data_IF_704039198605
#
_entry.id   IF_704039198605
#
_cell.length_a   1.000
_cell.length_b   1.000
_cell.length_c   1.000
_cell.angle_alpha   90.00
_cell.angle_beta   90.00
_cell.angle_gamma   90.00
#
_symmetry.space_group_name_H-M   'P 1'
#
loop_
_entity.id
_entity.type
_entity.pdbx_description
1 polymer ?
#
# COMPACT_ATOMS: atom_id res chain seq x y z
N UNK A 1 -18.54 -24.96 25.65
CA UNK A 1 -19.05 -23.94 25.64
C UNK A 1 -18.99 -22.54 25.35
N UNK A 2 -19.18 -21.85 24.31
CA UNK A 2 -19.67 -20.51 24.38
C UNK A 2 -20.57 -19.89 24.06
N UNK A 3 -21.52 -20.28 25.40
CA UNK A 3 -23.03 -19.87 25.16
C UNK A 3 -23.35 -18.23 24.93
N UNK A 4 -23.86 -17.78 23.52
CA UNK A 4 -24.01 -16.24 23.13
C UNK A 4 -23.12 -15.92 22.64
N UNK A 5 -21.93 -16.31 22.23
CA UNK A 5 -20.68 -16.20 21.48
C UNK A 5 -20.62 -16.23 19.85
N UNK A 6 -20.79 -15.63 19.10
CA UNK A 6 -21.29 -15.55 17.56
C UNK A 6 -19.56 -15.38 16.99
N UNK A 7 -18.71 -16.35 17.07
CA UNK A 7 -17.07 -15.57 16.49
C UNK A 7 -17.44 -15.25 14.96
N UNK A 8 -17.98 -13.89 14.54
CA UNK A 8 -17.90 -13.05 13.08
C UNK A 8 -16.45 -13.81 12.97
N UNK A 9 -16.50 -14.77 11.49
CA UNK A 9 -15.27 -14.69 11.09
C UNK A 9 -14.81 -13.70 10.46
N UNK A 10 -14.29 -12.85 10.45
CA UNK A 10 -13.62 -11.71 9.73
C UNK A 10 -12.99 -11.97 8.36
N UNK A 11 -13.87 -12.26 6.74
CA UNK A 11 -13.13 -12.63 5.70
C UNK A 11 -12.20 -11.03 5.63
N UNK A 12 -10.58 -11.55 5.72
CA UNK A 12 -9.84 -10.66 4.88
C UNK A 12 -9.91 -10.19 4.11
N UNK A 13 -9.72 -9.17 3.73
CA UNK A 13 -9.84 -8.83 1.95
C UNK A 13 -8.95 -9.88 1.52
N UNK A 14 -9.27 -10.08 -0.40
CA UNK A 14 -8.03 -11.15 -0.55
C UNK A 14 -6.96 -10.12 -1.10
N UNK A 15 -5.71 -10.35 -1.95
CA UNK A 15 -4.62 -10.15 -1.75
C UNK A 15 -4.60 -9.89 -3.21
N UNK A 16 -4.80 -8.55 -3.82
CA UNK A 16 -5.34 -8.31 -5.36
C UNK A 16 -5.24 -6.62 -5.08
N UNK A 17 -5.07 -6.69 -6.99
CA UNK A 17 -4.81 -5.37 -7.43
C UNK A 17 -5.67 -4.38 -6.65
N UNK A 18 -6.93 -4.15 -6.36
CA UNK A 18 -7.69 -3.44 -5.22
C UNK A 18 -7.69 -2.95 -4.31
N UNK A 19 -7.32 -4.20 -3.28
CA UNK A 19 -6.54 -4.34 -2.36
C UNK A 19 -5.54 -3.22 -2.27
N UNK A 20 -4.68 -3.18 -2.91
CA UNK A 20 -3.23 -2.52 -3.10
C UNK A 20 -3.10 -1.34 -3.53
N UNK A 21 -4.51 -1.03 -4.16
CA UNK A 21 -4.74 0.79 -4.55
C UNK A 21 -5.72 1.39 -3.82
N UNK A 22 -6.54 0.28 -2.79
CA UNK A 22 -6.93 0.99 -1.30
C UNK A 22 -6.49 1.16 -0.56
N UNK A 23 -5.10 0.57 -0.40
CA UNK A 23 -3.51 0.64 0.73
C UNK A 23 -3.27 1.53 0.28
N UNK A 24 -2.98 1.59 -1.59
CA UNK A 24 -2.11 3.08 -1.56
C UNK A 24 -2.61 4.40 -1.70
N UNK A 25 -4.07 4.69 -1.37
CA UNK A 25 -4.67 5.83 -1.50
C UNK A 25 -4.75 5.66 -0.21
N UNK A 26 -5.00 4.76 0.91
CA UNK A 26 -5.09 5.62 2.24
C UNK A 26 -3.44 6.00 2.56
N UNK A 27 -2.44 5.41 2.47
CA UNK A 27 -1.14 6.15 2.50
C UNK A 27 -1.13 7.38 1.67
N UNK A 28 -1.52 7.68 0.46
CA UNK A 28 -1.75 8.79 0.54
C UNK A 28 -2.58 9.84 1.02
N UNK A 29 -3.08 9.67 1.48
CA UNK A 29 -4.31 10.27 2.87
C UNK A 29 -4.08 10.30 4.01
N UNK A 30 -2.67 9.17 4.64
CA UNK A 30 -1.93 9.65 5.86
C UNK A 30 -0.57 10.68 5.79
N UNK A 31 0.08 10.27 4.18
CA UNK A 31 1.28 11.02 3.87
C UNK A 31 1.44 12.20 3.17
N UNK A 32 0.52 12.55 2.20
CA UNK A 32 0.32 13.28 1.20
C UNK A 32 1.91 12.50 -0.10
N UNK A 33 2.07 11.50 0.15
CA UNK A 33 3.20 11.29 -0.63
C UNK A 33 3.01 9.43 -0.72
N UNK A 34 3.47 9.08 -1.40
CA UNK A 34 4.09 7.81 -1.14
C UNK A 34 5.72 7.19 -0.82
N UNK A 35 5.49 5.99 0.16
CA UNK A 35 6.09 5.60 0.84
C UNK A 35 7.62 5.45 -0.38
N UNK A 36 8.71 5.33 0.33
CA UNK A 36 9.82 5.51 -0.58
C UNK A 36 10.00 3.48 -1.09
N UNK A 37 10.01 2.63 -0.26
CA UNK A 37 9.76 1.24 -0.65
C UNK A 37 8.49 0.24 0.18
N UNK A 38 8.03 -0.32 -0.17
CA UNK A 38 6.95 -1.07 0.21
C UNK A 38 7.75 -2.31 1.04
N UNK A 39 8.77 -3.30 0.33
CA UNK A 39 10.00 -3.95 1.42
C UNK A 39 10.92 -3.47 1.84
N UNK A 40 10.72 -3.68 2.60
CA UNK A 40 12.53 -2.74 3.05
C UNK A 40 13.18 -4.34 3.40
N UNK A 41 14.62 -3.60 2.88
CA UNK A 41 15.63 -4.44 3.33
C UNK A 41 16.13 -4.88 4.90
N UNK A 42 16.95 -6.17 4.74
CA UNK A 42 16.90 -6.44 6.53
C UNK A 42 17.68 -5.23 7.27
N UNK A 43 17.44 -5.19 8.70
CA UNK A 43 16.14 -6.06 9.16
C UNK A 43 14.87 -5.49 9.02
N UNK A 44 13.83 -6.37 8.15
CA UNK A 44 12.87 -6.11 8.33
C UNK A 44 11.74 -5.40 8.86
N UNK A 45 11.71 -4.21 8.41
CA UNK A 45 10.04 -3.68 9.30
C UNK A 45 9.62 -3.42 8.38
N UNK A 46 7.98 -4.19 8.77
CA UNK A 46 6.46 -4.08 8.10
C UNK A 46 6.13 -2.58 8.00
N UNK A 47 5.73 -2.65 6.59
CA UNK A 47 5.29 -1.32 5.92
C UNK A 47 4.16 -0.36 7.04
N UNK A 48 3.68 -1.09 7.78
CA UNK A 48 2.68 -0.27 8.77
C UNK A 48 3.68 0.26 9.97
N UNK A 49 4.72 -0.04 10.51
CA UNK A 49 5.75 0.28 11.03
C UNK A 49 6.34 1.68 10.87
N UNK A 50 6.66 1.62 9.72
CA UNK A 50 7.47 2.69 9.00
C UNK A 50 6.08 3.50 8.79
N UNK A 51 4.64 3.27 8.71
CA UNK A 51 3.98 4.43 8.72
C UNK A 51 3.59 5.06 9.88
N UNK A 52 3.41 4.35 11.05
CA UNK A 52 3.02 4.77 12.01
C UNK A 52 4.10 5.95 13.05
N UNK A 53 5.28 5.65 12.08
CA UNK A 53 6.32 6.36 12.48
C UNK A 53 6.72 7.87 11.34
N UNK A 54 5.90 7.92 10.58
CA UNK A 54 5.81 9.07 9.67
C UNK A 54 4.42 9.85 9.67
N UNK A 55 3.42 9.02 10.25
CA UNK A 55 1.95 9.37 10.99
C UNK A 55 2.42 10.49 11.79
N UNK A 56 3.58 10.01 12.74
CA UNK A 56 3.84 11.30 13.91
C UNK A 56 3.95 12.35 13.14
N UNK A 57 4.73 12.35 12.34
CA UNK A 57 5.05 13.27 11.82
C UNK A 57 4.02 14.68 11.00
N UNK A 58 3.31 13.64 10.38
CA UNK A 58 2.14 14.30 9.61
C UNK A 58 1.17 15.15 10.05
N UNK A 59 0.77 16.07 9.34
CA UNK A 59 0.16 16.65 9.63
C UNK A 59 -1.36 16.92 8.46
N UNK A 60 -1.32 15.72 7.54
CA UNK A 60 -2.76 15.54 6.84
C UNK A 60 -4.02 15.43 7.72
N UNK A 61 -5.27 15.77 7.50
CA UNK A 61 -6.57 15.70 7.77
C UNK A 61 -6.79 14.13 8.73
N UNK A 62 -6.38 13.08 7.71
CA UNK A 62 -6.68 11.78 7.81
C UNK A 62 -5.80 11.55 9.26
N UNK A 63 -4.43 11.83 9.27
CA UNK A 63 -3.11 11.34 10.38
C UNK A 63 -3.28 12.26 11.80
N UNK A 64 -3.95 13.71 11.22
CA UNK A 64 -4.95 13.97 12.68
C UNK A 64 -5.43 13.58 13.55
N UNK A 65 -6.51 13.11 12.37
CA UNK A 65 -8.09 12.32 13.08
C UNK A 65 -7.00 11.06 13.40
N UNK A 66 -6.53 10.60 13.24
CA UNK A 66 -6.34 8.73 13.71
C UNK A 66 -5.30 9.80 15.20
N UNK A 67 -4.44 10.32 15.20
CA UNK A 67 -4.44 10.77 16.60
C UNK A 67 -4.88 11.49 17.67
N UNK A 68 -6.09 11.68 16.87
CA UNK A 68 -6.97 12.22 17.78
C UNK A 68 -8.32 11.26 18.28
N UNK A 69 -8.13 10.24 17.57
CA UNK A 69 -9.32 9.13 17.87
C UNK A 69 -8.16 7.98 18.91
N UNK A 70 -7.10 8.04 18.89
CA UNK A 70 -6.04 7.73 19.69
C UNK A 70 -5.90 7.71 21.40
N UNK A 71 -6.21 9.19 21.68
CA UNK A 71 -6.13 10.09 23.05
C UNK A 71 -7.53 9.10 23.60
N UNK A 72 -6.74 9.16 24.78
CA UNK A 72 -7.77 8.41 26.21
C UNK A 72 -7.83 7.17 25.74
N UNK A 73 -7.58 6.38 24.54
CA UNK A 73 -7.32 4.91 24.31
C UNK A 73 -6.26 4.27 25.79
N UNK A 74 -6.87 3.28 25.75
CA UNK A 74 -5.93 1.80 26.52
C UNK A 74 -5.16 1.45 25.99
N UNK A 75 -3.89 0.89 26.28
CA UNK A 75 -2.62 0.63 25.54
C UNK A 75 -3.27 -0.80 24.44
N UNK A 76 -4.14 -1.52 25.09
CA UNK A 76 -4.76 -2.14 24.49
C UNK A 76 -5.63 -1.77 23.41
N UNK A 77 -6.19 -0.49 23.55
CA UNK A 77 -7.14 -0.29 22.24
C UNK A 77 -6.72 0.95 21.44
N UNK A 78 -5.24 1.11 21.91
CA UNK A 78 -4.27 1.70 20.92
C UNK A 78 -3.73 0.90 19.93
N UNK A 79 -3.43 -0.13 20.28
CA UNK A 79 -3.17 -1.34 19.55
C UNK A 79 -4.54 -2.20 18.49
N UNK A 80 -5.41 -2.14 19.12
CA UNK A 80 -6.14 -2.86 18.17
C UNK A 80 -6.82 -1.49 16.77
N UNK A 81 -7.09 -0.67 17.72
CA UNK A 81 -7.02 0.30 16.60
C UNK A 81 -5.89 0.53 15.35
N UNK A 82 -4.74 0.88 15.87
CA UNK A 82 -4.03 1.07 14.51
C UNK A 82 -3.94 -0.53 13.87
N UNK A 83 -3.84 -1.80 14.67
CA UNK A 83 -4.36 -3.05 13.22
C UNK A 83 -5.15 -2.51 12.72
N UNK A 84 -6.56 -2.16 12.68
CA UNK A 84 -7.72 -2.39 12.16
C UNK A 84 -7.78 -1.04 10.81
N UNK A 85 -7.11 0.08 11.37
CA UNK A 85 -6.79 1.08 10.83
C UNK A 85 -5.84 1.06 9.29
N UNK A 86 -4.66 0.10 10.18
CA UNK A 86 -3.49 -0.18 9.21
C UNK A 86 -3.79 -1.37 8.25
N UNK A 87 -4.99 -2.09 8.29
CA UNK A 87 -4.76 -3.54 7.67
C UNK A 87 -5.05 -2.79 5.74
N UNK A 88 -5.44 -2.10 5.52
CA UNK A 88 -4.84 -1.99 3.84
C UNK A 88 -3.82 -1.66 3.64
N UNK A 89 -2.58 -1.39 4.38
CA UNK A 89 -1.29 -0.99 4.76
C UNK A 89 -0.94 -2.20 4.13
N UNK A 90 -1.14 -3.11 5.13
CA UNK A 90 -0.49 -4.34 5.06
C UNK A 90 -1.23 -5.43 3.58
N UNK A 91 -1.81 -5.08 3.39
CA UNK A 91 -2.39 -5.15 2.01
C UNK A 91 -1.24 -5.09 0.96
N UNK A 92 -0.82 -4.18 0.71
CA UNK A 92 -0.10 -3.51 -0.24
C UNK A 92 1.10 -4.31 -0.39
N UNK A 93 1.57 -4.72 1.46
CA UNK A 93 2.95 -5.30 1.45
C UNK A 93 2.63 -6.87 0.94
N UNK A 94 1.54 -7.41 1.78
CA UNK A 94 1.51 -8.61 1.25
C UNK A 94 0.65 -8.84 -0.12
N UNK A 95 0.49 -8.01 -1.01
CA UNK A 95 -0.11 -7.78 -2.52
C UNK A 95 1.76 -8.02 -2.87
N UNK A 96 2.23 -6.55 -2.99
CA UNK A 96 3.63 -7.12 -3.73
C UNK A 96 4.85 -8.14 -3.23
N UNK A 97 4.38 -9.07 -1.73
CA UNK A 97 5.11 -9.82 -1.54
C UNK A 97 4.35 -11.19 -2.49
N UNK A 98 3.53 -11.45 -2.71
CA UNK A 98 2.94 -12.30 -3.70
C UNK A 98 3.58 -12.38 -5.42
N UNK A 99 3.55 -11.31 -5.35
CA UNK A 99 3.82 -10.67 -6.96
C UNK A 99 5.44 -11.37 -6.82
N UNK A 100 6.42 -10.79 -5.76
CA UNK A 100 7.88 -11.66 -6.30
C UNK A 100 7.64 -12.78 -5.85
N UNK A 101 6.98 -14.10 -4.76
CA UNK A 101 6.47 -14.97 -4.74
C UNK A 101 6.32 -16.00 -6.44
N UNK A 102 5.41 -15.49 -6.88
CA UNK A 102 4.82 -16.18 -8.03
C UNK A 102 5.68 -15.44 -9.20
N UNK A 103 7.05 -14.66 -9.11
CA UNK A 103 8.23 -14.39 -10.15
C UNK A 103 6.90 -13.51 -11.54
N UNK A 104 6.16 -12.32 -10.52
CA UNK A 104 5.26 -11.74 -11.84
C UNK A 104 6.51 -10.22 -11.77
N UNK A 105 7.85 -10.61 -11.81
CA UNK A 105 8.71 -9.23 -11.97
C UNK A 105 7.86 -7.43 -11.53
N UNK A 106 7.68 -7.93 -10.00
CA UNK A 106 7.48 -6.56 -9.66
C UNK A 106 8.20 -5.26 -9.64
N UNK A 107 7.72 -4.08 -9.92
CA UNK A 107 8.75 -2.84 -9.77
C UNK A 107 7.78 -2.04 -8.59
N UNK A 108 8.33 -1.11 -7.96
CA UNK A 108 7.38 0.23 -7.41
C UNK A 108 8.53 1.42 -7.25
N UNK A 109 7.70 2.28 -7.88
CA UNK A 109 8.57 3.56 -8.14
C UNK A 109 8.47 4.98 -7.18
N UNK A 110 7.63 4.48 -5.95
CA UNK A 110 7.15 5.54 -5.03
C UNK A 110 8.26 6.96 -4.39
N UNK A 111 9.13 6.71 -4.86
CA UNK A 111 10.11 7.35 -4.37
C UNK A 111 10.43 8.69 -5.26
N UNK A 112 9.68 8.78 -6.53
CA UNK A 112 10.26 9.13 -8.36
C UNK A 112 8.72 9.64 -8.13
N UNK A 113 7.58 9.24 -8.09
CA UNK A 113 6.21 9.12 -8.34
C UNK A 113 5.38 9.87 -7.00
N UNK A 114 4.55 10.95 -7.71
CA UNK A 114 4.05 11.35 -6.51
C UNK A 114 2.13 10.74 -6.83
N UNK A 115 1.33 11.62 -6.21
CA UNK A 115 -0.14 11.21 -6.41
C UNK A 115 -0.47 12.42 -7.47
N UNK A 116 0.39 13.02 -7.51
CA UNK A 116 -0.74 14.01 -8.47
C UNK A 116 0.15 13.94 -10.22
N UNK A 117 0.74 13.27 -10.38
CA UNK A 117 1.91 12.13 -11.70
C UNK A 117 0.45 11.16 -12.36
N UNK A 118 -0.19 11.20 -13.15
CA UNK A 118 -1.20 10.87 -13.72
C UNK A 118 -0.53 9.83 -14.99
N UNK A 119 0.71 10.14 -15.35
CA UNK A 119 0.89 9.55 -16.59
C UNK A 119 2.29 8.93 -16.23
N UNK A 120 2.52 8.77 -15.21
CA UNK A 120 4.23 8.05 -14.58
C UNK A 120 3.41 6.85 -13.75
N UNK A 121 4.56 5.49 -14.01
CA UNK A 121 3.89 4.29 -13.17
C UNK A 121 5.01 4.20 -11.44
N UNK A 122 3.71 4.00 -10.95
CA UNK A 122 3.72 3.71 -9.44
C UNK A 122 4.35 2.32 -9.39
N UNK A 123 3.56 1.69 -9.70
CA UNK A 123 3.89 0.14 -9.29
C UNK A 123 3.00 -0.75 -10.58
N UNK A 124 3.99 -1.73 -11.12
CA UNK A 124 3.87 -2.67 -12.28
C UNK A 124 4.47 -4.06 -11.94
N UNK A 125 3.53 -4.91 -12.92
CA UNK A 125 4.01 -6.47 -12.66
C UNK A 125 3.39 -7.18 -14.01
N UNK A 126 4.50 -7.68 -14.17
CA UNK A 126 3.47 -9.29 -15.49
C UNK A 126 2.21 -9.85 -15.35
N UNK A 127 1.81 -9.85 -16.30
CA UNK A 127 0.83 -10.83 -16.25
C UNK A 127 0.43 -11.88 -17.13
N UNK A 128 1.15 -11.47 -18.55
CA UNK A 128 1.60 -12.27 -19.55
C UNK A 128 3.02 -12.42 -19.73
N UNK A 129 3.51 -13.01 -20.88
CA UNK A 129 5.07 -12.79 -21.15
C UNK A 129 4.84 -11.74 -22.22
N UNK A 130 4.06 -10.90 -22.53
CA UNK A 130 4.14 -9.92 -23.22
C UNK A 130 3.37 -8.54 -22.58
N UNK A 131 2.80 -8.83 -21.45
CA UNK A 131 2.25 -7.89 -20.74
C UNK A 131 2.41 -7.19 -19.56
N UNK A 132 2.15 -6.52 -19.22
CA UNK A 132 1.86 -5.85 -17.84
C UNK A 132 1.20 -5.40 -17.46
N UNK A 133 0.34 -5.59 -15.93
CA UNK A 133 -0.42 -4.17 -15.12
C UNK A 133 0.18 -3.49 -14.49
N UNK A 134 -0.30 -2.37 -15.18
CA UNK A 134 0.65 -0.67 -14.28
C UNK A 134 -0.93 -0.35 -13.48
N UNK A 135 0.39 0.59 -12.63
CA UNK A 135 -0.97 1.33 -11.74
C UNK A 135 -0.01 2.48 -11.43
N UNK A 136 -0.96 4.13 -11.74
CA UNK A 136 0.13 5.54 -12.16
C UNK A 136 0.21 5.81 -10.79
N UNK A 137 0.21 7.05 -10.71
CA UNK A 137 0.45 7.98 -9.26
C UNK A 137 -0.84 8.39 -8.79
N UNK A 138 -1.63 8.43 -9.94
CA UNK A 138 -3.05 8.82 -9.84
C UNK A 138 -3.86 7.33 -9.16
N UNK A 139 -3.82 5.97 -9.40
CA UNK A 139 -3.58 5.44 -9.11
C UNK A 139 -4.87 4.45 -10.01
N UNK A 140 -5.00 5.28 -10.92
CA UNK A 140 -5.48 4.63 -11.89
C UNK A 140 -4.66 3.35 -12.66
N UNK A 141 -5.05 2.27 -13.23
CA UNK A 141 -4.81 0.93 -13.19
C UNK A 141 -5.05 1.02 -14.99
N UNK A 142 -3.99 0.03 -15.81
CA UNK A 142 -4.39 -0.14 -17.01
C UNK A 142 -3.17 -1.25 -17.46
N UNK A 143 -3.39 -2.58 -18.65
CA UNK A 143 -3.10 -3.18 -18.77
C UNK A 143 -1.92 -2.64 -20.27
N UNK A 144 -1.27 -2.98 -20.43
CA UNK A 144 0.32 -2.56 -21.24
C UNK A 144 1.05 -3.56 -21.77
N UNK A 145 1.42 -3.31 -22.94
CA UNK A 145 2.50 -4.71 -23.49
C UNK A 145 3.68 -3.67 -22.64
N UNK A 146 4.82 -5.39 -23.06
CA UNK A 146 6.13 -4.99 -22.55
C UNK A 146 6.94 -3.77 -22.95
N UNK A 147 6.46 -3.73 -24.59
CA UNK A 147 7.53 -2.37 -25.23
C UNK A 147 6.64 -1.25 -24.57
N UNK A 148 5.22 -1.06 -24.19
CA UNK A 148 4.81 0.40 -23.65
C UNK A 148 5.04 0.20 -22.67
N UNK A 149 5.87 -0.54 -21.51
CA UNK A 149 6.20 -0.45 -20.27
C UNK A 149 7.45 0.06 -20.22
N UNK A 150 8.67 -0.39 -21.88
CA UNK A 150 9.32 0.68 -21.53
C UNK A 150 9.68 1.71 -21.80
N UNK A 151 8.57 2.20 -22.88
CA UNK A 151 8.42 3.78 -22.95
C UNK A 151 7.89 4.36 -21.07
N UNK A 152 7.28 3.56 -20.51
CA UNK A 152 6.84 4.45 -19.46
C UNK A 152 8.27 4.58 -18.60
N UNK A 153 8.28 3.54 -18.26
CA UNK A 153 9.89 3.56 -16.88
C UNK A 153 10.78 4.46 -17.57
N UNK A 154 10.86 4.06 -19.12
CA UNK A 154 12.11 5.30 -19.44
C UNK A 154 11.86 7.06 -19.50
N UNK A 155 10.55 6.97 -19.50
CA UNK A 155 10.28 8.71 -19.18
C UNK A 155 10.37 8.85 -17.22
N UNK A 156 10.53 8.18 -17.26
CA UNK A 156 10.22 8.09 -15.35
C UNK A 156 11.84 8.84 -14.73
N UNK A 157 11.86 9.81 -13.47
CA UNK A 157 13.00 10.57 -13.47
C UNK A 157 13.99 9.71 -12.58
N UNK A 158 15.57 10.42 -13.56
CA UNK A 158 16.39 9.68 -12.60
C UNK A 158 17.10 10.23 -11.77
#
# INVERSE_FOLDING_TARGET
>A
MLDGYTIKVVKLPPDNEETAIQGLKLLVELLDRYPENIIDSPPRRHLDETVLELVEKSETPVAMQLKEELKGLTEGGIAIKRVVFLMPIRGVERFYFLLIQDKKDPAYYGKIVTPKDTDKVLMRWKVSDNEYRVIYGDLHAETVTKEKLAELEAALPK
#
